data_IF_143815828124
#
_entry.id   IF_143815828124
#
_cell.length_a   1.000
_cell.length_b   1.000
_cell.length_c   1.000
_cell.angle_alpha   90.00
_cell.angle_beta   90.00
_cell.angle_gamma   90.00
#
_symmetry.space_group_name_H-M   'P 1'
#
loop_
_entity.id
_entity.type
_entity.pdbx_description
1 polymer ?
#
# COMPACT_ATOMS: atom_id res chain seq x y z
N UNK A 1 0.48 0.41 3.14
CA UNK A 1 2.25 0.19 3.04
C UNK A 1 2.52 -1.04 3.83
N UNK A 2 4.24 -1.60 3.13
CA UNK A 2 4.50 -2.97 3.32
C UNK A 2 5.86 -2.67 4.19
N UNK A 3 5.77 -3.59 5.47
CA UNK A 3 7.13 -3.07 5.58
C UNK A 3 7.21 -4.96 6.14
N UNK A 4 8.96 -5.13 6.27
CA UNK A 4 9.19 -6.20 7.14
C UNK A 4 8.81 -7.13 8.23
N UNK A 5 8.80 -8.29 8.78
CA UNK A 5 8.01 -8.70 9.92
C UNK A 5 8.88 -8.23 10.81
N UNK A 6 8.21 -7.56 11.97
CA UNK A 6 9.19 -6.97 12.98
C UNK A 6 8.15 -6.75 13.92
N UNK A 7 7.76 -7.28 15.06
CA UNK A 7 6.92 -6.95 16.06
C UNK A 7 7.02 -5.87 16.76
N UNK A 8 8.32 -5.23 17.11
CA UNK A 8 8.41 -4.12 17.78
C UNK A 8 7.97 -2.93 16.85
N UNK A 9 8.23 -2.69 15.24
CA UNK A 9 7.62 -1.70 14.95
C UNK A 9 6.15 -1.94 14.47
N UNK A 10 5.76 -3.45 14.47
CA UNK A 10 4.12 -3.33 14.27
C UNK A 10 3.45 -2.68 15.72
N UNK A 11 3.90 -2.82 16.73
CA UNK A 11 3.47 -2.21 17.97
C UNK A 11 3.75 -0.42 17.72
N UNK A 12 4.64 -0.31 17.16
CA UNK A 12 4.81 1.23 17.05
C UNK A 12 4.12 1.76 16.02
N UNK A 13 3.03 1.04 14.80
CA UNK A 13 2.55 1.23 13.70
C UNK A 13 1.34 1.64 14.79
N UNK A 14 0.75 0.79 15.75
CA UNK A 14 -0.43 0.32 16.32
C UNK A 14 -0.75 1.90 17.22
N UNK A 15 0.56 2.29 17.86
CA UNK A 15 0.86 3.47 18.59
C UNK A 15 0.48 5.01 17.81
N UNK A 16 1.20 4.55 16.71
CA UNK A 16 0.92 5.74 15.64
C UNK A 16 -0.67 6.20 14.96
N UNK A 17 -1.28 4.72 14.63
CA UNK A 17 -2.56 5.12 14.41
C UNK A 17 -3.52 5.24 15.69
N UNK A 18 -3.19 4.34 16.59
CA UNK A 18 -4.10 5.52 18.10
C UNK A 18 -3.93 6.64 18.10
N UNK A 19 -2.70 7.25 18.26
CA UNK A 19 -2.59 8.64 18.40
C UNK A 19 -3.34 9.34 17.48
N UNK A 20 -3.22 9.26 16.01
CA UNK A 20 -4.13 9.76 15.00
C UNK A 20 -5.78 9.33 15.09
N UNK A 21 -6.20 8.49 15.73
CA UNK A 21 -7.38 8.20 15.45
C UNK A 21 -8.31 8.69 16.90
N UNK A 22 -7.06 9.70 17.60
CA UNK A 22 -7.54 10.41 18.84
C UNK A 22 -8.06 11.81 18.05
N UNK A 23 -7.31 12.20 17.15
CA UNK A 23 -7.74 13.36 16.90
C UNK A 23 -9.19 13.76 15.79
N UNK A 24 -9.69 12.41 15.36
CA UNK A 24 -11.32 12.41 15.15
C UNK A 24 -12.19 11.63 15.94
N UNK A 25 -12.10 11.76 17.09
CA UNK A 25 -13.05 11.42 18.32
C UNK A 25 -14.53 12.13 18.13
N UNK A 26 -14.23 13.39 17.54
CA UNK A 26 -15.89 14.41 17.19
C UNK A 26 -16.41 13.99 15.76
N UNK A 27 -15.98 12.89 14.87
CA UNK A 27 -16.53 12.29 14.01
C UNK A 27 -17.55 11.74 14.16
N UNK A 28 -19.06 11.67 13.32
CA UNK A 28 -19.95 11.34 13.58
C UNK A 28 -19.83 9.76 13.29
N UNK A 29 -19.89 8.64 13.40
CA UNK A 29 -20.07 7.21 13.03
C UNK A 29 -19.03 6.86 12.70
N UNK A 30 -17.55 7.16 13.39
CA UNK A 30 -16.46 7.32 13.09
C UNK A 30 -15.97 6.03 13.45
N UNK A 31 -15.27 5.09 12.48
CA UNK A 31 -14.93 3.36 12.41
C UNK A 31 -13.77 3.46 12.12
N UNK A 32 -12.70 3.75 12.65
CA UNK A 32 -11.58 3.62 12.52
C UNK A 32 -10.85 2.07 12.29
N UNK A 33 -10.33 1.45 11.08
CA UNK A 33 -9.77 0.15 11.13
C UNK A 33 -8.38 0.06 11.13
N UNK A 34 -7.38 -0.17 11.40
CA UNK A 34 -6.40 -1.12 11.09
C UNK A 34 -5.95 -2.62 10.39
N UNK A 35 -5.48 -2.97 9.40
CA UNK A 35 -5.05 -4.24 9.28
C UNK A 35 -3.56 -4.67 8.86
N UNK A 36 -3.59 -6.29 9.48
CA UNK A 36 -1.88 -6.41 9.45
C UNK A 36 -2.30 -7.31 8.64
N UNK A 37 -2.00 -7.55 7.19
CA UNK A 37 -1.84 -8.73 6.39
C UNK A 37 -0.99 -9.77 6.05
N UNK A 38 -0.40 -11.03 6.17
CA UNK A 38 0.90 -11.94 6.42
C UNK A 38 1.12 -12.03 5.15
N UNK A 39 1.85 -11.81 4.46
CA UNK A 39 3.17 -12.25 2.97
C UNK A 39 4.32 -13.45 3.27
N UNK A 40 3.17 -14.61 3.84
CA UNK A 40 4.27 -15.36 4.50
C UNK A 40 5.38 -16.18 3.10
N UNK A 41 6.45 -16.36 3.65
CA UNK A 41 7.55 -17.11 2.81
C UNK A 41 6.79 -18.47 2.10
N UNK A 42 6.00 -19.36 2.68
CA UNK A 42 5.03 -19.91 1.88
C UNK A 42 4.57 -19.43 0.78
N UNK A 43 4.19 -18.20 0.81
CA UNK A 43 3.48 -17.87 -0.28
C UNK A 43 4.24 -17.54 -1.04
N UNK A 44 5.37 -16.28 -0.88
CA UNK A 44 6.54 -15.72 -1.61
C UNK A 44 6.94 -16.78 -2.32
N UNK A 45 7.46 -18.56 -1.72
CA UNK A 45 7.85 -19.46 -2.65
C UNK A 45 7.32 -19.62 -3.74
N UNK A 46 5.88 -19.77 -3.62
CA UNK A 46 4.81 -19.98 -4.87
C UNK A 46 4.86 -18.73 -6.18
N UNK A 47 5.31 -17.71 -5.53
CA UNK A 47 5.51 -16.41 -6.74
C UNK A 47 6.81 -16.96 -8.24
N UNK A 48 7.89 -17.85 -7.84
CA UNK A 48 8.23 -17.91 -9.22
C UNK A 48 7.68 -19.54 -9.73
N UNK A 49 6.72 -20.06 -9.41
CA UNK A 49 6.18 -20.91 -9.84
C UNK A 49 5.05 -20.64 -11.09
N UNK A 50 5.35 -20.76 -12.46
CA UNK A 50 4.75 -20.41 -13.35
C UNK A 50 5.63 -19.50 -13.81
N UNK A 51 6.76 -18.87 -13.98
CA UNK A 51 7.69 -18.17 -14.68
C UNK A 51 7.53 -16.26 -13.68
N UNK A 52 7.36 -16.59 -12.82
CA UNK A 52 7.64 -14.94 -11.48
C UNK A 52 6.22 -14.73 -11.80
N UNK A 53 6.31 -13.20 -10.99
CA UNK A 53 5.05 -12.11 -10.89
C UNK A 53 5.69 -10.88 -11.17
N UNK A 54 4.75 -10.05 -11.44
CA UNK A 54 5.05 -8.52 -11.86
C UNK A 54 5.35 -7.78 -9.98
N UNK A 55 5.01 -8.40 -9.34
CA UNK A 55 5.10 -7.59 -7.29
C UNK A 55 7.08 -7.34 -7.21
N UNK A 56 7.94 -7.85 -7.38
CA UNK A 56 9.11 -6.93 -7.16
C UNK A 56 9.43 -8.21 -5.70
N UNK A 57 8.62 -8.85 -4.74
CA UNK A 57 8.76 -9.19 -3.97
C UNK A 57 9.92 -10.82 -4.02
N UNK A 58 10.58 -11.00 -3.49
CA UNK A 58 11.64 -12.33 -3.78
C UNK A 58 11.62 -12.88 -2.02
N UNK A 59 12.05 -13.91 -2.34
CA UNK A 59 12.62 -15.01 -1.30
C UNK A 59 13.47 -13.88 -0.49
N UNK A 60 14.48 -13.03 -0.69
CA UNK A 60 15.54 -12.30 0.11
C UNK A 60 14.73 -11.21 1.20
N UNK A 61 13.37 -11.06 0.45
CA UNK A 61 12.48 -10.02 1.56
C UNK A 61 12.41 -10.24 2.67
N UNK A 62 11.88 -11.96 2.87
CA UNK A 62 11.47 -12.61 3.63
C UNK A 62 9.88 -12.59 3.92
N UNK A 63 9.53 -13.17 5.40
CA UNK A 63 7.93 -12.47 5.67
C UNK A 63 7.67 -11.22 5.57
N UNK A 64 6.98 -10.56 4.90
CA UNK A 64 6.42 -8.83 4.81
C UNK A 64 5.15 -9.03 5.42
N UNK A 65 4.62 -7.72 6.05
CA UNK A 65 3.57 -7.64 6.57
C UNK A 65 2.75 -6.15 5.79
N UNK A 66 1.64 -6.51 5.05
CA UNK A 66 0.77 -5.73 4.39
C UNK A 66 0.16 -4.52 5.25
N UNK A 67 0.01 -3.63 5.81
CA UNK A 67 -0.43 -2.59 6.76
C UNK A 67 -1.74 -1.71 5.82
N UNK A 68 -2.79 -1.99 5.95
CA UNK A 68 -3.96 -1.20 5.52
C UNK A 68 -4.82 -0.59 6.27
N UNK A 69 -5.28 0.68 5.94
CA UNK A 69 -6.47 1.25 6.89
C UNK A 69 -7.80 1.26 6.19
N UNK A 70 -8.77 0.80 7.05
CA UNK A 70 -10.39 1.13 6.32
C UNK A 70 -11.55 1.77 7.25
N UNK A 71 -11.04 3.25 6.78
CA UNK A 71 -11.89 4.23 8.16
C UNK A 71 -13.17 4.40 7.43
N UNK A 72 -14.01 4.07 7.83
CA UNK A 72 -15.54 4.52 7.46
C UNK A 72 -16.04 5.62 8.91
N UNK A 73 -16.99 6.46 7.88
CA UNK A 73 -17.60 7.87 9.11
C UNK A 73 -19.21 8.21 8.36
N UNK A 74 -19.98 9.08 8.66
CA UNK A 74 -21.28 9.37 8.20
C UNK A 74 -21.51 10.53 7.71
N UNK A 75 -20.69 11.20 7.65
CA UNK A 75 -21.24 12.68 6.66
C UNK A 75 -19.51 12.70 5.83
N UNK A 76 -19.99 13.16 4.39
CA UNK A 76 -18.93 13.41 3.64
C UNK A 76 -18.44 15.19 4.43
N UNK A 77 -19.18 15.49 4.81
CA UNK A 77 -18.20 16.98 5.47
C UNK A 77 -17.25 16.85 6.59
N UNK A 78 -16.77 15.35 6.65
CA UNK A 78 -15.89 14.94 7.63
C UNK A 78 -14.76 14.63 6.78
N UNK A 79 -14.90 14.39 5.62
CA UNK A 79 -14.01 13.68 4.92
C UNK A 79 -12.62 14.10 4.54
N UNK A 80 -12.84 15.01 5.08
CA UNK A 80 -11.13 16.06 4.72
C UNK A 80 -10.17 16.02 5.87
N UNK A 81 -11.08 15.76 7.24
CA UNK A 81 -10.38 15.60 8.66
C UNK A 81 -9.79 14.12 8.46
N UNK A 82 -10.80 12.92 7.59
CA UNK A 82 -10.86 11.54 7.37
C UNK A 82 -9.54 11.36 6.86
N UNK A 83 -9.02 11.99 5.52
CA UNK A 83 -7.70 12.11 4.76
C UNK A 83 -6.74 12.62 5.48
N UNK A 84 -6.83 13.82 6.02
CA UNK A 84 -5.68 13.80 6.66
C UNK A 84 -5.44 13.72 7.76
N UNK A 85 -6.06 12.60 8.79
CA UNK A 85 -5.73 11.86 9.79
C UNK A 85 -5.03 10.79 9.46
N UNK A 86 -5.43 9.84 8.00
CA UNK A 86 -5.16 8.60 7.34
C UNK A 86 -3.70 9.56 6.95
N UNK A 87 -3.32 10.31 6.13
CA UNK A 87 -1.90 10.75 5.49
C UNK A 87 -1.15 10.63 6.65
N UNK A 88 -1.45 11.43 7.42
CA UNK A 88 -0.23 11.39 8.56
C UNK A 88 -0.03 10.06 9.42
N UNK A 89 -0.72 9.57 9.48
CA UNK A 89 -0.50 8.03 10.28
C UNK A 89 0.29 7.42 8.97
N UNK A 90 0.06 7.47 7.71
CA UNK A 90 0.82 6.86 6.52
C UNK A 90 2.72 7.81 6.52
N UNK A 91 2.20 8.74 6.26
CA UNK A 91 3.50 9.28 6.35
C UNK A 91 4.48 9.31 7.85
N UNK A 92 3.95 9.50 9.20
CA UNK A 92 4.73 8.82 10.69
C UNK A 92 5.39 7.69 10.24
N UNK A 93 4.19 6.55 9.78
CA UNK A 93 4.24 4.97 9.59
C UNK A 93 5.76 4.40 8.86
N UNK A 94 5.28 5.19 7.62
CA UNK A 94 6.79 5.15 6.62
C UNK A 94 7.77 5.48 6.84
N UNK A 95 7.74 6.92 7.39
CA UNK A 95 9.10 7.21 8.09
C UNK A 95 9.72 6.64 9.26
N UNK A 96 8.96 6.09 10.32
CA UNK A 96 9.18 5.06 11.30
C UNK A 96 9.99 4.27 10.89
N UNK A 97 9.31 3.26 9.63
CA UNK A 97 10.02 2.14 8.51
C UNK A 97 11.23 2.33 8.06
N UNK A 98 10.98 3.51 7.71
CA UNK A 98 12.41 3.93 6.67
C UNK A 98 13.63 4.00 7.67
N UNK A 99 13.44 4.91 8.80
CA UNK A 99 14.39 5.08 9.50
C UNK A 99 14.98 3.53 10.38
N UNK A 100 14.15 2.84 10.36
CA UNK A 100 14.51 1.44 10.84
C UNK A 100 15.31 0.27 9.86
N UNK A 101 15.02 0.74 8.67
CA UNK A 101 15.44 -0.02 7.32
C UNK A 101 14.32 -0.72 7.38
N UNK A 102 13.01 -0.88 7.08
CA UNK A 102 12.48 -2.03 7.53
C UNK A 102 10.58 -1.82 6.64
N UNK A 103 10.97 -0.73 5.93
CA UNK A 103 9.95 -0.13 4.96
C UNK A 103 10.24 -0.99 3.58
N UNK A 104 9.26 -1.46 2.96
CA UNK A 104 9.67 -2.27 1.56
C UNK A 104 8.65 -1.48 0.81
N UNK A 105 9.13 -1.53 -0.64
CA UNK A 105 8.83 -0.86 -1.29
C UNK A 105 7.42 -1.39 -2.50
N UNK A 106 7.25 -2.40 -1.98
CA UNK A 106 5.70 -3.00 -2.58
C UNK A 106 4.59 -2.37 -1.88
N UNK A 107 3.73 -1.80 -2.82
CA UNK A 107 2.53 -1.44 -2.55
C UNK A 107 1.31 -2.30 -3.42
N UNK A 108 0.64 -2.58 -2.35
CA UNK A 108 -0.64 -3.49 -2.88
C UNK A 108 -1.76 -2.85 -3.35
N UNK A 109 -1.87 -2.98 -4.93
CA UNK A 109 -3.07 -2.07 -5.91
C UNK A 109 -4.37 -2.10 -5.20
N UNK A 110 -4.76 -3.05 -4.41
CA UNK A 110 -6.33 -2.88 -4.67
C UNK A 110 -6.56 -2.59 -3.30
N UNK A 111 -5.78 -1.89 -2.18
CA UNK A 111 -6.16 -1.46 -0.82
C UNK A 111 -5.05 0.27 -1.16
N UNK A 112 -4.68 -0.02 -2.52
CA UNK A 112 -3.97 1.53 -2.48
C UNK A 112 -4.61 2.99 -2.65
N UNK A 113 -4.27 4.00 -1.74
CA UNK A 113 -5.03 5.29 -2.48
C UNK A 113 -5.09 6.09 -3.15
N UNK A 114 -6.35 6.55 -4.13
CA UNK A 114 -5.03 7.40 -5.33
C UNK A 114 -3.94 8.49 -5.62
N UNK A 115 -3.54 8.33 -4.62
CA UNK A 115 -2.48 9.23 -4.73
C UNK A 115 -0.94 8.27 -4.42
N UNK A 116 -1.12 7.21 -4.60
CA UNK A 116 0.21 6.07 -4.32
C UNK A 116 0.45 5.86 -5.92
N UNK A 117 1.97 5.83 -5.92
CA UNK A 117 2.59 5.32 -7.34
C UNK A 117 2.51 4.05 -6.55
N UNK A 118 1.54 2.79 -7.15
CA UNK A 118 1.83 1.60 -6.95
C UNK A 118 2.92 1.24 -7.82
N UNK A 119 3.02 1.23 -9.34
CA UNK A 119 4.01 -0.01 -9.85
C UNK A 119 5.62 0.76 -9.72
N UNK A 120 5.40 2.16 -9.61
CA UNK A 120 7.16 2.06 -8.80
C UNK A 120 7.72 1.21 -7.20
N UNK A 121 6.38 1.16 -6.79
CA UNK A 121 7.44 -0.71 -5.40
C UNK A 121 7.67 -1.62 -6.46
N UNK A 122 6.88 -2.09 -7.85
CA UNK A 122 7.12 -3.10 -8.12
C UNK A 122 8.68 -3.41 -8.60
N UNK A 123 9.49 -2.68 -8.62
CA UNK A 123 10.79 -2.52 -8.96
C UNK A 123 10.89 -1.52 -10.05
N UNK A 124 12.32 -1.42 -10.72
CA UNK A 124 12.11 -0.58 -12.42
C UNK A 124 12.10 -1.91 -13.51
N UNK A 125 12.59 -2.40 -13.10
CA UNK A 125 12.46 -3.85 -14.38
C UNK A 125 11.41 -4.08 -14.85
N UNK A 126 10.36 -4.63 -13.57
CA UNK A 126 9.27 -5.40 -13.67
C UNK A 126 8.14 -3.61 -14.44
N UNK A 127 8.43 -2.98 -13.81
CA UNK A 127 7.38 -1.45 -14.23
C UNK A 127 7.92 -1.06 -15.62
N UNK A 128 9.21 -1.29 -16.50
CA UNK A 128 9.55 -1.16 -17.58
C UNK A 128 9.13 -2.51 -18.67
N UNK A 129 8.76 -3.69 -17.89
CA UNK A 129 8.52 -4.88 -18.48
C UNK A 129 6.98 -5.01 -18.74
N UNK A 130 5.97 -4.33 -17.90
CA UNK A 130 4.62 -4.01 -17.98
C UNK A 130 4.65 -2.86 -18.96
N UNK A 131 5.18 -2.03 -18.68
CA UNK A 131 4.96 -0.54 -19.65
C UNK A 131 5.25 -0.87 -21.57
N UNK A 132 6.30 -2.32 -21.61
CA UNK A 132 6.70 -2.84 -22.85
C UNK A 132 4.98 -3.98 -23.24
N UNK A 133 4.66 -4.15 -22.49
CA UNK A 133 3.51 -5.35 -22.49
C UNK A 133 2.47 -4.37 -22.57
N UNK A 134 1.89 -2.81 -21.76
CA UNK A 134 1.25 -2.18 -22.23
C UNK A 134 1.27 -1.62 -23.45
N UNK A 135 2.02 -0.94 -24.34
CA UNK A 135 2.89 -0.63 -25.67
C UNK A 135 2.51 -1.69 -26.74
N UNK A 136 2.77 -3.09 -26.39
CA UNK A 136 2.38 -4.31 -27.46
C UNK A 136 1.27 -4.77 -27.50
N UNK A 137 0.04 -4.20 -26.53
CA UNK A 137 -1.56 -4.84 -26.51
C UNK A 137 -2.44 -3.71 -26.60
N UNK A 138 -1.92 -2.48 -25.78
CA UNK A 138 -2.81 -1.29 -26.20
C UNK A 138 -1.97 0.00 -26.36
N UNK A 139 -1.76 -0.46 -27.47
CA UNK A 139 -0.74 0.90 -27.92
C UNK A 139 -1.10 2.39 -28.42
N UNK A 140 -2.83 2.33 -28.43
CA UNK A 140 -3.29 3.71 -28.46
C UNK A 140 -3.72 3.61 -27.05
N UNK A 141 -3.35 2.79 -25.63
CA UNK A 141 -3.47 3.20 -24.17
C UNK A 141 -5.60 3.57 -23.81
N UNK A 142 -5.36 2.94 -24.40
CA UNK A 142 -7.40 2.72 -23.76
C UNK A 142 -8.00 2.86 -22.56
N UNK A 143 -7.14 1.71 -21.97
CA UNK A 143 -7.19 1.41 -20.66
C UNK A 143 -6.24 2.40 -19.55
N UNK A 144 -5.19 3.16 -20.38
CA UNK A 144 -4.41 4.48 -19.14
C UNK A 144 -5.59 5.35 -19.73
N UNK A 145 -5.92 5.85 -20.98
CA UNK A 145 -6.54 7.43 -20.97
C UNK A 145 -7.93 7.18 -21.19
N UNK A 146 -8.68 6.27 -21.02
CA UNK A 146 -10.52 6.35 -21.20
C UNK A 146 -11.17 5.64 -20.09
N UNK A 147 -10.26 4.52 -19.30
CA UNK A 147 -10.62 3.92 -18.28
C UNK A 147 -10.76 4.75 -16.94
N UNK A 148 -11.92 5.12 -16.47
CA UNK A 148 -12.04 6.13 -15.75
C UNK A 148 -11.56 5.33 -14.40
N UNK A 149 -10.70 5.88 -12.93
CA UNK A 149 -10.19 5.89 -11.94
C UNK A 149 -9.01 4.65 -12.29
N UNK A 150 -8.45 3.99 -11.10
CA UNK A 150 -7.55 2.85 -10.81
C UNK A 150 -6.18 3.47 -11.37
N UNK A 151 -5.33 3.08 -11.00
CA UNK A 151 -4.01 3.02 -10.76
C UNK A 151 -3.18 2.70 -12.02
N UNK A 152 -2.99 4.19 -12.32
CA UNK A 152 -2.39 4.39 -14.19
C UNK A 152 -1.07 3.96 -14.27
N UNK A 153 -0.80 3.13 -14.94
CA UNK A 153 0.67 2.27 -15.30
C UNK A 153 1.26 3.61 -16.19
N UNK A 154 2.39 4.11 -15.43
CA UNK A 154 3.07 5.06 -16.37
C UNK A 154 4.56 5.48 -16.06
#
# INVERSE_FOLDING_TARGET
MTIKNSPSLMLEVVALYKAQTATITTVKGVFPVISFQVISMATIAQFTKNGGNSLGITGDDGTLILISTSNRWSNAADDAAMYAMADNFYASAKATATAQGLLHPYIYMNYADGSQDVFTGYGAANKAKLLATAEKYDSFGVFRNLLPGGHKLK
#
